data_IF_569974223114
#
_entry.id   IF_569974223114
#
_cell.length_a   1.000
_cell.length_b   1.000
_cell.length_c   1.000
_cell.angle_alpha   90.00
_cell.angle_beta   90.00
_cell.angle_gamma   90.00
#
_symmetry.space_group_name_H-M   'P 1'
#
loop_
_entity.id
_entity.type
_entity.pdbx_description
1 polymer ?
#
# COMPACT_ATOMS: atom_id res chain seq x y z
N UNK A 1 -5.29 -7.83 14.10
CA UNK A 1 -6.74 -6.87 13.43
C UNK A 1 -6.52 -5.78 12.53
N UNK A 2 -7.34 -5.56 11.24
CA UNK A 2 -7.06 -4.32 10.62
C UNK A 2 -8.19 -3.10 10.84
N UNK A 3 -7.11 -1.58 11.12
CA UNK A 3 -8.53 -0.76 11.25
C UNK A 3 -9.11 -0.35 9.97
N UNK A 4 -10.37 0.08 11.19
CA UNK A 4 -11.95 0.52 10.53
C UNK A 4 -11.83 1.76 10.37
N UNK A 5 -11.55 3.01 10.83
CA UNK A 5 -11.24 3.86 10.88
C UNK A 5 -10.10 4.77 10.09
N UNK A 6 -10.46 5.98 9.40
CA UNK A 6 -9.48 6.72 8.79
C UNK A 6 -7.79 6.64 10.13
N UNK A 7 -8.92 7.76 11.05
CA UNK A 7 -7.56 8.08 12.50
C UNK A 7 -7.01 6.51 12.85
N UNK A 8 -7.37 5.97 12.83
CA UNK A 8 -6.96 4.56 13.65
C UNK A 8 -6.08 3.61 12.68
N UNK A 9 -6.21 3.83 10.95
CA UNK A 9 -5.41 3.48 10.27
C UNK A 9 -4.26 4.62 9.99
N UNK A 10 -4.58 5.42 10.04
CA UNK A 10 -3.07 6.51 9.67
C UNK A 10 -2.16 6.66 11.07
N UNK A 11 -2.85 6.23 12.40
CA UNK A 11 -2.34 6.41 13.34
C UNK A 11 -1.76 5.13 13.56
N UNK A 12 -1.69 3.93 12.72
CA UNK A 12 -1.47 2.57 12.69
C UNK A 12 0.49 2.67 12.91
N UNK A 13 0.81 1.78 13.79
CA UNK A 13 2.58 1.61 13.12
C UNK A 13 2.90 0.54 12.84
N UNK A 14 3.39 0.78 11.32
CA UNK A 14 3.55 -0.01 10.34
C UNK A 14 5.10 -0.66 10.94
N UNK A 15 5.31 -1.84 11.17
CA UNK A 15 6.55 -2.38 11.11
C UNK A 15 6.68 -2.53 10.12
N UNK A 16 7.84 -1.48 9.58
CA UNK A 16 8.74 -1.08 8.24
C UNK A 16 9.97 -2.62 8.26
N UNK A 17 10.43 -2.68 9.22
CA UNK A 17 11.37 -3.68 9.12
C UNK A 17 10.97 -5.00 8.81
N UNK A 18 9.51 -5.40 9.03
CA UNK A 18 9.08 -6.51 8.44
C UNK A 18 8.41 -6.40 6.92
N UNK A 19 8.08 -5.19 6.82
CA UNK A 19 8.17 -5.07 5.31
C UNK A 19 9.44 -4.82 4.20
N UNK A 20 10.43 -4.00 5.02
CA UNK A 20 11.50 -4.46 4.10
C UNK A 20 12.09 -6.10 4.03
N UNK A 21 11.92 -6.80 5.14
CA UNK A 21 12.65 -8.29 5.27
C UNK A 21 12.08 -9.15 4.17
N UNK A 22 10.72 -8.57 3.72
CA UNK A 22 10.17 -9.87 3.26
C UNK A 22 9.37 -8.95 1.87
N UNK A 23 10.17 -7.53 1.35
CA UNK A 23 10.01 -6.67 -0.08
C UNK A 23 8.33 -6.89 -0.25
N UNK A 24 7.82 -6.29 1.22
CA UNK A 24 6.32 -6.31 0.62
C UNK A 24 5.85 -5.21 -0.55
N UNK A 25 6.64 -4.27 -0.60
CA UNK A 25 6.52 -3.54 -2.10
C UNK A 25 6.09 -4.51 -3.08
N UNK A 26 7.09 -5.71 -3.51
CA UNK A 26 6.49 -6.42 -4.52
C UNK A 26 5.44 -6.69 -4.57
N UNK A 27 4.50 -7.16 -3.59
CA UNK A 27 3.64 -7.88 -3.44
C UNK A 27 2.34 -6.91 -3.49
N UNK A 28 2.57 -5.87 -3.05
CA UNK A 28 1.47 -4.33 -3.27
C UNK A 28 1.66 -4.40 -4.81
N UNK A 29 2.83 -4.68 -5.75
CA UNK A 29 2.99 -3.33 -7.01
C UNK A 29 1.36 -4.08 -7.53
N UNK A 30 1.49 -5.51 -7.97
CA UNK A 30 0.14 -6.21 -8.50
C UNK A 30 -0.93 -5.38 -8.24
N UNK A 31 -1.46 -5.30 -6.71
CA UNK A 31 -2.83 -5.01 -6.34
C UNK A 31 -2.17 -3.36 -6.52
N UNK A 32 -1.12 -2.03 -6.50
CA UNK A 32 -1.58 -1.24 -7.05
C UNK A 32 -1.84 -0.50 -8.59
N UNK A 33 -0.93 -1.78 -9.62
CA UNK A 33 -1.25 -1.48 -11.05
C UNK A 33 -2.40 -1.49 -11.14
N UNK A 34 -3.30 -2.86 -10.73
CA UNK A 34 -4.67 -3.35 -11.41
C UNK A 34 -5.91 -1.74 -10.42
N UNK A 35 -5.10 -1.03 -9.49
CA UNK A 35 -5.88 -0.08 -9.25
C UNK A 35 -5.96 1.16 -9.27
N UNK A 36 -5.02 1.18 -9.73
CA UNK A 36 -4.49 2.62 -10.77
C UNK A 36 -5.18 2.48 -12.33
N UNK A 37 -5.16 0.91 -12.97
CA UNK A 37 -5.63 1.18 -14.21
C UNK A 37 -7.86 0.76 -13.94
N UNK A 38 -7.64 0.54 -13.06
CA UNK A 38 -9.22 0.57 -12.45
C UNK A 38 -9.45 2.26 -12.17
N UNK A 39 -8.68 2.88 -11.84
CA UNK A 39 -9.27 4.71 -11.79
C UNK A 39 -8.71 5.61 -13.23
N UNK A 40 -7.99 4.85 -13.67
CA UNK A 40 -7.23 5.75 -14.79
C UNK A 40 -7.88 5.13 -16.15
N UNK A 41 -8.70 3.86 -16.29
CA UNK A 41 -8.86 3.81 -17.52
C UNK A 41 -7.76 2.32 -18.24
N UNK A 42 -6.23 2.72 -17.83
CA UNK A 42 -5.17 2.64 -18.48
C UNK A 42 -3.93 2.26 -17.42
N UNK A 43 -3.10 1.70 -17.54
CA UNK A 43 -1.68 1.14 -16.89
C UNK A 43 -0.91 2.64 -17.13
N UNK A 44 -0.59 3.46 -16.09
CA UNK A 44 0.08 4.27 -15.82
C UNK A 44 1.57 3.81 -14.97
N UNK A 45 2.26 3.00 -15.60
CA UNK A 45 3.58 2.53 -14.51
C UNK A 45 4.32 3.68 -14.19
N UNK A 46 4.63 4.87 -14.77
CA UNK A 46 5.19 5.75 -13.58
C UNK A 46 4.37 6.24 -12.62
N UNK A 47 3.18 6.09 -12.35
CA UNK A 47 2.40 6.66 -10.95
C UNK A 47 2.62 5.06 -9.80
N UNK A 48 2.33 3.96 -10.70
CA UNK A 48 2.99 2.67 -9.85
C UNK A 48 4.32 2.85 -9.44
N UNK A 49 5.64 3.14 -10.16
CA UNK A 49 6.43 2.68 -9.53
C UNK A 49 6.54 4.42 -8.41
N UNK A 50 6.30 5.40 -8.43
CA UNK A 50 5.96 6.13 -7.89
C UNK A 50 4.93 5.74 -6.64
N UNK A 51 4.50 5.31 -6.49
CA UNK A 51 3.50 4.61 -4.96
C UNK A 51 4.52 3.72 -4.85
N UNK A 52 4.98 2.66 -5.56
CA UNK A 52 5.67 1.97 -4.56
C UNK A 52 7.20 2.36 -4.06
N UNK A 53 7.74 3.34 -5.08
CA UNK A 53 8.75 4.28 -4.44
C UNK A 53 8.57 4.40 -3.00
N UNK A 54 7.53 5.66 -3.11
CA UNK A 54 6.90 6.01 -1.94
C UNK A 54 6.74 5.66 -0.62
N UNK A 55 6.56 3.98 -1.28
CA UNK A 55 6.48 2.88 0.53
C UNK A 55 7.59 2.82 0.77
N UNK A 56 8.32 2.56 -0.15
CA UNK A 56 10.14 1.97 -0.05
C UNK A 56 10.97 2.88 0.87
N UNK A 57 10.29 4.09 0.73
CA UNK A 57 10.79 5.66 1.61
C UNK A 57 9.62 5.26 3.39
N UNK A 58 9.09 4.70 3.17
CA UNK A 58 8.58 4.60 4.52
C UNK A 58 7.45 5.66 5.30
N UNK A 59 6.89 6.10 3.57
CA UNK A 59 6.24 7.53 3.92
C UNK A 59 5.00 7.15 4.93
N UNK A 60 4.26 8.24 5.48
CA UNK A 60 3.65 8.32 6.52
C UNK A 60 2.01 8.30 5.59
N UNK A 61 0.79 7.35 6.71
CA UNK A 61 -0.13 7.47 5.60
C UNK A 61 -0.69 8.74 4.91
N UNK A 62 -0.73 9.67 5.65
CA UNK A 62 -0.74 11.51 5.77
C UNK A 62 -0.11 12.00 4.39
N UNK A 63 1.04 11.69 4.50
CA UNK A 63 1.92 12.31 3.15
C UNK A 63 1.62 11.32 2.29
N UNK A 64 1.23 9.92 2.07
CA UNK A 64 0.71 9.61 0.77
C UNK A 64 -0.36 9.78 0.29
N UNK A 65 -1.17 10.12 1.40
CA UNK A 65 -2.44 10.81 0.39
C UNK A 65 -2.51 12.29 0.09
N UNK A 66 -1.20 13.22 0.94
CA UNK A 66 -1.01 14.27 0.08
C UNK A 66 -0.27 14.32 -1.31
N UNK A 67 0.64 13.52 -1.08
CA UNK A 67 1.12 13.41 -2.38
C UNK A 67 0.05 12.67 -3.51
N UNK A 68 -0.45 11.48 -3.41
CA UNK A 68 -1.64 10.89 -4.05
C UNK A 68 -2.83 12.17 -4.80
N UNK A 69 -3.43 13.22 -3.39
CA UNK A 69 -4.21 13.80 -3.71
C UNK A 69 -3.99 14.88 -4.87
N UNK A 70 -2.96 15.38 -5.54
CA UNK A 70 -2.48 16.11 -6.70
C UNK A 70 -2.64 15.39 -7.58
N UNK A 71 -2.56 14.52 -8.12
CA UNK A 71 -2.70 13.22 -8.87
C UNK A 71 -4.40 12.43 -9.24
N UNK A 72 -4.59 12.32 -8.29
CA UNK A 72 -5.73 11.45 -8.20
C UNK A 72 -6.88 11.95 -7.62
N UNK A 73 -7.07 13.62 -7.24
CA UNK A 73 -7.67 14.19 -6.90
C UNK A 73 -8.67 13.49 -5.73
N UNK A 74 -10.43 13.21 -5.98
CA UNK A 74 -11.12 12.64 -4.75
C UNK A 74 -10.92 11.42 -4.78
N UNK A 75 -10.20 10.71 -5.25
CA UNK A 75 -10.04 9.43 -5.33
C UNK A 75 -8.74 8.80 -4.52
N UNK A 76 -8.58 9.86 -4.47
CA UNK A 76 -7.32 9.76 -3.65
C UNK A 76 -6.87 8.78 -2.27
N UNK A 77 -8.14 10.08 -1.06
CA UNK A 77 -8.49 8.87 0.06
C UNK A 77 -8.91 7.72 -0.20
N UNK A 78 -9.43 7.05 -0.70
CA UNK A 78 -10.02 6.22 -0.96
C UNK A 78 -9.04 4.82 -1.47
N UNK A 79 -8.38 5.43 -2.33
CA UNK A 79 -7.02 4.53 -2.72
C UNK A 79 -6.24 4.31 -1.52
N UNK A 80 -5.49 4.81 -0.47
CA UNK A 80 -5.06 5.36 0.35
C UNK A 80 -5.87 4.32 1.21
N UNK A 81 -6.47 4.76 1.50
CA UNK A 81 -7.09 4.17 2.81
C UNK A 81 -7.12 2.66 2.67
N UNK A 82 -7.84 1.97 1.53
CA UNK A 82 -7.54 0.39 0.61
C UNK A 82 -6.05 0.03 0.45
N UNK A 83 -5.19 1.17 0.12
CA UNK A 83 -3.49 0.50 0.24
C UNK A 83 -3.20 0.59 1.72
N UNK A 84 -3.16 1.18 2.45
CA UNK A 84 -2.65 1.02 3.82
C UNK A 84 -3.71 -0.03 4.26
N UNK A 85 -4.91 -0.45 4.20
CA UNK A 85 -5.70 -1.68 4.80
C UNK A 85 -4.49 -2.78 4.34
N UNK A 86 -4.44 -3.20 2.96
CA UNK A 86 -4.06 -4.34 2.32
C UNK A 86 -2.06 -4.27 2.74
N UNK A 87 -1.58 -2.99 3.21
CA UNK A 87 -0.33 -3.12 3.77
C UNK A 87 -0.06 -3.56 4.88
N UNK A 88 -0.94 -3.45 5.89
CA UNK A 88 -1.31 -3.53 7.26
C UNK A 88 -1.34 -5.63 7.08
N UNK A 89 -2.46 -5.95 6.02
CA UNK A 89 -2.54 -7.28 6.12
C UNK A 89 -1.62 -8.13 5.50
N UNK A 90 -0.70 -7.28 5.02
CA UNK A 90 0.45 -8.41 4.40
C UNK A 90 1.71 -8.45 5.23
N UNK A 91 1.31 -7.49 6.00
CA UNK A 91 2.41 -7.78 7.33
C UNK A 91 1.77 -8.34 8.73
N UNK A 92 0.70 -8.65 8.49
CA UNK A 92 0.05 -9.86 9.64
C UNK A 92 0.49 -10.98 8.96
N UNK A 93 0.21 -11.22 8.20
CA UNK A 93 0.04 -12.74 6.97
C UNK A 93 1.56 -13.03 7.15
N UNK A 94 2.94 -12.19 7.50
CA UNK A 94 4.01 -12.94 7.49
C UNK A 94 4.07 -12.74 8.86
N UNK A 95 3.81 -11.99 9.43
CA UNK A 95 3.94 -12.12 10.77
C UNK A 95 3.19 -13.79 11.67
N UNK A 96 2.38 -13.66 10.65
CA UNK A 96 1.51 -15.24 11.24
C UNK A 96 1.84 -16.34 10.89
N UNK A 97 3.01 -16.57 9.90
CA UNK A 97 3.73 -17.47 9.67
C UNK A 97 2.88 -18.13 8.04
N UNK A 98 1.51 -17.21 8.05
CA UNK A 98 0.40 -17.48 6.66
C UNK A 98 1.09 -17.26 5.15
N UNK A 99 2.35 -16.89 5.23
CA UNK A 99 3.31 -17.03 4.01
C UNK A 99 3.43 -18.04 3.31
N UNK A 100 1.95 -19.06 2.57
CA UNK A 100 2.08 -20.49 2.18
C UNK A 100 2.83 -20.19 0.80
N UNK A 101 4.33 -20.34 1.27
CA UNK A 101 4.73 -21.31 -0.14
C UNK A 101 4.97 -20.38 -1.55
N UNK A 102 6.21 -19.64 -1.84
CA UNK A 102 6.18 -19.89 -2.82
C UNK A 102 6.42 -21.18 -3.75
N UNK A 103 5.98 -21.09 -5.41
CA UNK A 103 6.04 -22.53 -6.15
C UNK A 103 7.27 -22.73 -6.45
N UNK A 104 7.90 -23.76 -5.92
CA UNK A 104 9.60 -24.10 -6.76
C UNK A 104 9.70 -24.24 -7.78
#
# INVERSE_FOLDING_TARGET
MIPKTKEELFSYEIDWAVYDKHQLHDRLRPWISKKIKDFLGEEENTLIDYIVSSTQEHVKASQMLERLQTILDDEAEMFVLKMWRMLIFEIKKVETGLAVKSKS
#
